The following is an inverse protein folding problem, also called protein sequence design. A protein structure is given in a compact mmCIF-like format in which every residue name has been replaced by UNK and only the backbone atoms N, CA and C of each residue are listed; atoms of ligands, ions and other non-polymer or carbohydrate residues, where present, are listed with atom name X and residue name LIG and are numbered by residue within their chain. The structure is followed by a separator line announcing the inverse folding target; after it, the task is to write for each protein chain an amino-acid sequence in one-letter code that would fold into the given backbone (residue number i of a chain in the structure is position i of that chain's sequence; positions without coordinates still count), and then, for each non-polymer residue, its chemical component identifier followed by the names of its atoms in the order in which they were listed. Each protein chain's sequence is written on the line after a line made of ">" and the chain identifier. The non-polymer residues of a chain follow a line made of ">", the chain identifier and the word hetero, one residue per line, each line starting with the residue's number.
data_IF_678536668332
#
_entry.id   IF_678536668332
#
_cell.length_a   1.000
_cell.length_b   1.000
_cell.length_c   1.000
_cell.angle_alpha   90.00
_cell.angle_beta   90.00
_cell.angle_gamma   90.00
#
_symmetry.space_group_name_H-M   'P 1'
#
loop_
_entity.id
_entity.type
_entity.pdbx_description
1 polymer ?
#
# COMPACT_ATOMS: atom_id res chain seq x y z
N UNK A 1 -13.31 -32.78 4.70
CA UNK A 1 -13.62 -32.17 3.58
C UNK A 1 -12.16 -31.30 3.19
N UNK A 2 -11.73 -31.66 2.31
CA UNK A 2 -10.59 -30.25 2.03
C UNK A 2 -11.19 -29.07 1.33
N UNK A 3 -11.13 -28.23 1.81
CA UNK A 3 -11.70 -27.15 0.73
C UNK A 3 -10.94 -27.25 -0.82
N UNK A 4 -11.41 -27.23 -1.60
CA UNK A 4 -10.53 -27.14 -3.19
C UNK A 4 -9.81 -25.63 -3.39
N UNK A 5 -8.84 -25.60 -2.90
CA UNK A 5 -8.16 -24.42 -3.41
C UNK A 5 -8.74 -22.96 -4.92
N UNK A 6 -9.59 -23.71 -5.57
CA UNK A 6 -10.71 -23.15 -6.42
C UNK A 6 -11.73 -22.14 -6.20
N UNK A 7 -12.19 -22.43 -4.61
CA UNK A 7 -13.26 -22.02 -4.61
C UNK A 7 -13.09 -20.88 -3.46
N UNK A 8 -12.45 -20.27 -3.17
CA UNK A 8 -12.11 -18.94 -2.59
C UNK A 8 -12.03 -17.59 -3.43
N UNK A 9 -12.99 -16.85 -3.39
CA UNK A 9 -13.05 -15.24 -3.47
C UNK A 9 -11.51 -14.77 -3.03
N UNK A 10 -10.60 -14.06 -4.07
CA UNK A 10 -9.51 -13.20 -3.54
C UNK A 10 -8.36 -14.27 -2.79
N UNK A 11 -7.42 -14.98 -3.29
CA UNK A 11 -6.94 -15.57 -2.68
C UNK A 11 -5.62 -14.50 -1.87
N UNK A 12 -5.19 -14.66 -0.57
CA UNK A 12 -4.11 -14.01 -0.14
C UNK A 12 -3.01 -13.95 -1.19
N UNK A 13 -2.25 -12.61 -1.30
CA UNK A 13 -1.10 -13.12 -1.99
C UNK A 13 0.09 -13.50 -1.51
N UNK A 14 0.82 -14.76 -1.97
CA UNK A 14 1.88 -15.30 -0.57
C UNK A 14 3.17 -15.55 -1.57
N UNK A 15 4.08 -15.68 -0.70
CA UNK A 15 5.43 -15.78 -1.49
C UNK A 15 5.70 -17.85 -1.49
N UNK A 16 5.46 -17.84 -2.95
CA UNK A 16 5.89 -19.05 -3.76
C UNK A 16 6.73 -20.05 -2.51
N UNK A 17 7.63 -19.54 -2.49
CA UNK A 17 8.73 -20.24 -1.44
C UNK A 17 8.91 -20.66 -0.19
N UNK A 18 7.89 -19.71 0.74
CA UNK A 18 7.22 -19.93 2.29
C UNK A 18 6.05 -20.08 2.29
N UNK A 19 5.18 -19.48 1.26
CA UNK A 19 3.75 -19.80 1.57
C UNK A 19 3.27 -18.44 2.64
N UNK A 20 4.44 -17.65 2.88
CA UNK A 20 3.95 -16.44 3.70
C UNK A 20 3.55 -16.05 3.01
N UNK A 21 2.18 -14.73 3.59
CA UNK A 21 1.34 -13.93 3.02
C UNK A 21 2.69 -12.63 2.58
N UNK A 22 2.47 -11.43 1.62
CA UNK A 22 3.18 -10.46 2.16
C UNK A 22 2.04 -9.55 1.06
N UNK A 23 2.89 -8.36 1.31
CA UNK A 23 1.97 -6.79 0.71
C UNK A 23 3.33 -6.62 -0.63
N UNK A 24 2.53 -6.86 -1.76
CA UNK A 24 3.48 -6.08 -2.68
C UNK A 24 3.63 -4.91 -2.90
N UNK A 25 4.67 -4.44 -3.11
CA UNK A 25 5.31 -2.99 -2.55
C UNK A 25 4.78 -2.01 -3.87
N UNK A 26 3.89 -2.90 -4.97
CA UNK A 26 3.10 -2.40 -6.14
C UNK A 26 1.86 -2.00 -5.72
N UNK A 27 1.19 -2.90 -4.84
CA UNK A 27 -0.34 -2.42 -4.29
C UNK A 27 -0.03 -1.22 -3.26
N UNK A 28 0.93 -1.47 -2.31
CA UNK A 28 1.21 -0.13 -1.61
C UNK A 28 1.11 1.36 -2.01
N UNK A 29 2.30 1.24 -3.45
CA UNK A 29 2.48 2.17 -4.10
C UNK A 29 1.88 2.69 -4.86
N UNK A 30 0.73 2.15 -5.53
CA UNK A 30 -0.29 2.37 -6.31
C UNK A 30 -1.45 2.55 -5.00
N UNK A 31 -2.01 2.50 -3.90
CA UNK A 31 -2.64 2.46 -3.38
C UNK A 31 -2.29 4.25 -3.08
N UNK A 32 -1.44 4.02 -2.45
CA UNK A 32 -0.78 5.89 -1.91
C UNK A 32 -1.12 6.55 -2.67
N UNK A 33 -0.80 6.15 -4.19
CA UNK A 33 -0.64 7.19 -5.97
C UNK A 33 -2.43 7.38 -5.17
N UNK A 34 -2.98 6.66 -5.43
CA UNK A 34 -4.49 6.34 -5.97
C UNK A 34 -5.18 7.72 -4.90
N UNK A 35 -4.63 7.59 -3.32
CA UNK A 35 -5.12 8.67 -1.95
C UNK A 35 -4.74 9.88 -2.46
N UNK A 36 -3.30 9.93 -2.45
CA UNK A 36 -2.83 11.25 -3.18
C UNK A 36 -3.62 12.07 -4.36
N UNK A 37 -3.73 11.43 -5.55
CA UNK A 37 -4.29 12.11 -6.19
C UNK A 37 -5.54 12.56 -5.83
N UNK A 38 -6.61 11.57 -5.90
CA UNK A 38 -8.29 12.00 -4.82
C UNK A 38 -8.19 13.03 -3.93
N UNK A 39 -7.07 13.01 -3.45
CA UNK A 39 -6.77 14.30 -1.94
C UNK A 39 -6.53 15.59 -2.55
N UNK A 40 -5.94 15.55 -4.06
CA UNK A 40 -5.88 16.81 -4.68
C UNK A 40 -6.49 17.62 -5.96
N UNK A 41 -7.98 16.29 -6.01
CA UNK A 41 -8.25 16.61 -7.00
C UNK A 41 -8.17 17.25 -8.26
N UNK A 42 -8.90 17.91 -8.67
CA UNK A 42 -9.36 18.33 -9.98
C UNK A 42 -8.80 17.43 -11.31
N UNK A 43 -7.84 17.58 -11.85
CA UNK A 43 -7.32 17.32 -13.43
C UNK A 43 -6.64 15.64 -13.24
N UNK A 44 -6.29 15.43 -11.39
CA UNK A 44 -5.94 14.22 -11.64
C UNK A 44 -7.50 13.22 -11.56
N UNK A 45 -8.32 13.65 -11.02
CA UNK A 45 -9.72 12.94 -11.08
C UNK A 45 -10.35 13.37 -12.69
N UNK A 46 -10.76 14.62 -12.99
CA UNK A 46 -11.36 15.12 -14.42
C UNK A 46 -10.77 14.36 -15.68
N UNK A 47 -8.91 14.35 -15.84
CA UNK A 47 -8.85 13.86 -17.02
C UNK A 47 -8.33 12.56 -16.75
N UNK A 48 -8.23 11.98 -15.91
CA UNK A 48 -7.65 10.82 -15.77
C UNK A 48 -8.93 10.11 -16.81
N UNK A 49 -8.11 8.79 -18.24
CA UNK A 49 -8.74 7.82 -18.44
C UNK A 49 -8.65 6.81 -17.76
N UNK A 50 -10.23 6.25 -18.16
CA UNK A 50 -10.27 4.89 -17.71
C UNK A 50 -9.86 3.91 -17.25
N UNK A 51 -8.63 3.70 -18.05
CA UNK A 51 -7.41 2.81 -17.28
C UNK A 51 -6.02 3.81 -17.43
N UNK A 52 -5.87 5.26 -17.48
CA UNK A 52 -4.77 5.77 -17.41
C UNK A 52 -4.87 6.77 -16.20
N UNK A 53 -3.76 6.71 -15.59
CA UNK A 53 -3.61 7.87 -14.41
C UNK A 53 -3.35 9.12 -15.20
N UNK A 54 -3.57 10.46 -14.48
CA UNK A 54 -3.80 11.98 -15.69
C UNK A 54 -2.02 12.34 -15.77
N UNK A 55 -1.75 12.09 -17.43
CA UNK A 55 -0.87 12.39 -17.83
C UNK A 55 -0.60 14.19 -17.45
N UNK A 56 -0.11 14.19 -16.03
CA UNK A 56 0.25 16.33 -16.08
C UNK A 56 1.76 16.94 -17.07
N UNK A 57 1.36 18.10 -17.64
CA UNK A 57 1.95 18.66 -18.56
C UNK A 57 3.27 19.29 -17.56
N UNK A 58 2.97 19.11 -16.49
CA UNK A 58 3.93 19.63 -15.91
C UNK A 58 5.19 19.01 -15.31
N UNK A 59 6.07 19.29 -15.26
CA UNK A 59 7.65 18.65 -15.28
C UNK A 59 7.50 18.97 -13.28
N UNK A 60 7.03 19.65 -13.10
CA UNK A 60 7.37 19.72 -11.28
C UNK A 60 5.91 19.32 -10.91
N UNK A 61 5.30 18.62 -11.44
CA UNK A 61 3.66 17.80 -10.64
C UNK A 61 4.38 16.65 -9.93
N UNK A 62 3.66 16.87 -8.51
CA UNK A 62 4.34 16.19 -7.18
C UNK A 62 3.55 14.50 -7.51
N UNK A 63 2.87 14.34 -8.00
CA UNK A 63 2.40 13.06 -8.21
C UNK A 63 3.38 12.40 -9.26
N UNK A 64 3.41 12.94 -10.25
CA UNK A 64 4.35 12.42 -11.54
C UNK A 64 6.00 12.13 -10.83
N UNK A 65 6.33 13.21 -9.97
CA UNK A 65 7.76 13.23 -9.83
C UNK A 65 8.05 11.65 -8.66
N UNK A 66 6.75 11.98 -7.81
CA UNK A 66 7.09 10.90 -6.55
C UNK A 66 6.85 9.56 -7.21
N UNK A 67 5.93 9.39 -7.76
CA UNK A 67 5.38 7.90 -8.37
C UNK A 67 5.46 7.39 -9.66
N UNK A 68 6.21 8.31 -10.51
CA UNK A 68 6.69 8.11 -11.64
C UNK A 68 5.71 8.47 -12.82
N UNK A 69 5.56 8.99 -14.02
CA UNK A 69 4.74 8.89 -15.39
C UNK A 69 5.77 8.53 -16.73
N UNK A 70 5.41 7.68 -16.82
CA UNK A 70 5.63 6.91 -18.80
C UNK A 70 5.33 8.04 -19.56
N UNK A 71 6.23 8.42 -20.13
CA UNK A 71 5.69 9.75 -21.49
C UNK A 71 4.93 9.08 -22.52
N UNK A 72 4.45 9.50 -22.91
CA UNK A 72 3.76 9.16 -24.49
C UNK A 72 4.27 9.73 -25.81
N UNK A 73 3.65 8.62 -26.42
CA UNK A 73 4.89 8.57 -27.61
C UNK A 73 4.61 9.97 -28.30
N UNK A 74 4.93 10.78 -27.75
CA UNK A 74 4.94 12.46 -28.74
C UNK A 74 5.89 13.17 -28.24
N UNK A 75 6.59 14.21 -28.75
CA UNK A 75 7.57 14.99 -28.17
C UNK A 75 7.54 16.17 -27.08
N UNK A 76 6.55 16.22 -26.96
CA UNK A 76 6.15 16.87 -26.07
C UNK A 76 5.96 16.28 -24.54
N UNK A 77 5.38 15.25 -24.43
CA UNK A 77 5.35 14.32 -23.47
C UNK A 77 7.05 14.27 -22.94
N UNK A 78 7.65 13.37 -23.91
CA UNK A 78 8.82 12.78 -23.51
C UNK A 78 10.11 14.81 -23.26
N UNK A 79 9.69 16.03 -23.42
CA UNK A 79 10.97 16.32 -23.25
C UNK A 79 9.70 16.89 -21.25
N UNK A 80 8.90 16.66 -21.28
CA UNK A 80 8.25 17.02 -20.00
C UNK A 80 9.43 15.75 -19.32
N UNK A 81 9.17 14.46 -19.35
CA UNK A 81 9.75 13.25 -19.07
C UNK A 81 10.87 13.39 -18.51
N UNK A 82 11.89 14.08 -19.22
CA UNK A 82 13.18 14.71 -19.09
C UNK A 82 13.66 15.76 -18.31
N UNK A 83 12.63 16.87 -18.27
CA UNK A 83 12.81 17.80 -17.08
C UNK A 83 12.55 16.93 -15.98
N UNK A 84 11.48 16.33 -15.90
CA UNK A 84 10.84 15.63 -14.41
C UNK A 84 12.21 14.96 -14.27
N UNK A 85 12.74 14.34 -14.80
CA UNK A 85 13.54 12.66 -14.79
C UNK A 85 12.40 11.33 -13.98
N UNK A 86 13.41 10.65 -13.53
CA UNK A 86 13.17 9.70 -12.45
C UNK A 86 12.27 9.49 -11.64
N UNK A 87 11.46 8.30 -11.29
CA UNK A 87 10.47 8.28 -10.01
C UNK A 87 11.38 8.47 -8.62
N UNK A 88 11.02 9.18 -8.15
CA UNK A 88 11.95 9.69 -6.20
C UNK A 88 11.38 8.26 -5.59
N UNK A 89 10.10 7.49 -5.72
CA UNK A 89 9.53 7.21 -4.29
C UNK A 89 10.18 5.06 -5.06
N UNK A 90 10.72 4.59 -4.36
CA UNK A 90 10.92 2.77 -4.76
C UNK A 90 10.06 2.30 -3.40
N UNK A 91 8.83 1.03 -3.74
CA UNK A 91 8.51 0.61 -2.33
C UNK A 91 8.99 -0.65 -2.63
N UNK A 92 9.57 -1.72 -1.81
CA UNK A 92 9.06 -2.89 -1.45
C UNK A 92 8.28 -3.49 -1.30
N UNK A 93 8.08 -4.72 -1.96
CA UNK A 93 7.47 -6.10 -0.69
C UNK A 93 7.51 -5.74 0.52
N UNK A 94 6.66 -5.71 0.99
CA UNK A 94 6.93 -6.03 2.55
C UNK A 94 6.46 -7.54 3.40
N UNK A 95 7.53 -8.17 3.67
CA UNK A 95 7.28 -9.54 3.93
C UNK A 95 6.81 -9.48 5.70
N UNK A 96 6.31 -10.61 6.31
CA UNK A 96 5.73 -10.89 7.59
C UNK A 96 7.37 -10.51 8.70
N UNK A 97 7.05 -9.75 9.41
CA UNK A 97 8.08 -9.63 10.48
C UNK A 97 8.64 -11.42 11.23
N UNK A 98 9.49 -11.57 11.68
CA UNK A 98 9.62 -12.96 12.48
C UNK A 98 9.05 -12.70 13.76
N UNK A 99 8.74 -11.83 14.57
CA UNK A 99 7.94 -12.12 15.56
C UNK A 99 6.41 -12.24 15.04
N UNK A 100 6.09 -11.73 14.23
CA UNK A 100 4.28 -12.34 13.54
C UNK A 100 4.53 -13.31 13.18
N UNK A 101 4.89 -13.48 12.10
CA UNK A 101 5.60 -14.98 11.67
C UNK A 101 5.52 -16.16 12.85
N UNK A 102 6.48 -15.95 13.85
CA UNK A 102 6.12 -17.00 14.82
C UNK A 102 4.79 -16.60 15.87
N UNK A 103 4.31 -15.79 15.81
CA UNK A 103 2.48 -15.59 16.28
C UNK A 103 1.72 -15.96 15.89
N UNK A 104 1.57 -16.27 13.80
CA UNK A 104 0.85 -16.58 13.27
C UNK A 104 1.07 -18.34 13.10
N UNK A 105 2.41 -18.51 13.68
CA UNK A 105 2.76 -20.01 13.45
C UNK A 105 2.17 -21.02 14.80
N UNK A 106 2.02 -20.21 15.72
CA UNK A 106 1.70 -20.39 17.12
C UNK A 106 0.23 -20.57 16.54
N UNK A 107 -0.65 -19.94 16.08
CA UNK A 107 -1.83 -20.33 15.74
C UNK A 107 -2.27 -21.25 15.02
N UNK A 108 -1.77 -21.46 14.04
CA UNK A 108 -1.68 -22.21 13.31
C UNK A 108 -1.62 -24.04 13.62
N UNK A 109 -0.49 -24.31 14.56
CA UNK A 109 -0.24 -25.22 15.31
C UNK A 109 -1.84 -25.51 16.17
N UNK A 110 -2.81 -24.77 16.18
CA UNK A 110 -4.10 -25.09 16.78
C UNK A 110 -4.99 -25.25 15.49
N UNK A 111 -4.19 -25.38 14.65
CA UNK A 111 -5.61 -25.32 13.03
C UNK A 111 -5.78 -24.25 12.34
N UNK A 112 -5.12 -23.00 12.68
CA UNK A 112 -5.43 -21.93 11.33
C UNK A 112 -4.18 -22.38 10.36
N UNK A 113 -3.94 -21.57 9.15
CA UNK A 113 -3.10 -21.61 7.72
C UNK A 113 -2.58 -19.96 8.47
N UNK A 114 -1.57 -19.39 7.90
CA UNK A 114 -1.12 -17.71 7.93
C UNK A 114 -2.14 -16.82 7.82
N UNK A 115 -3.45 -17.06 7.33
CA UNK A 115 -4.65 -16.85 7.34
C UNK A 115 -5.62 -16.92 7.81
N UNK A 116 -6.83 -16.66 8.11
CA UNK A 116 -8.07 -16.93 8.20
C UNK A 116 -9.34 -16.99 6.85
N UNK A 117 -10.21 -17.47 7.56
CA UNK A 117 -11.24 -17.70 6.55
C UNK A 117 -12.55 -17.03 6.86
N UNK A 118 -12.67 -15.98 6.66
CA UNK A 118 -14.04 -14.86 7.15
C UNK A 118 -15.09 -15.32 6.12
N UNK A 119 -15.96 -15.79 6.83
CA UNK A 119 -17.54 -16.08 6.41
C UNK A 119 -18.36 -14.64 6.70
N UNK A 120 -18.70 -14.04 5.35
CA UNK A 120 -19.87 -12.87 5.47
C UNK A 120 -21.13 -13.78 4.41
N UNK A 121 -22.03 -12.91 5.00
CA UNK A 121 -23.36 -13.47 4.79
C UNK A 121 -24.32 -11.90 3.57
N UNK A 122 -24.41 -12.51 2.45
CA UNK A 122 -25.39 -11.57 1.74
C UNK A 122 -26.84 -11.94 2.35
N UNK A 123 -27.64 -10.50 2.79
CA UNK A 123 -28.85 -10.86 2.82
C UNK A 123 -29.90 -10.05 2.04
N UNK A 124 -30.29 -10.42 1.18
CA UNK A 124 -31.09 -9.97 0.26
C UNK A 124 -32.62 -9.17 1.03
N UNK A 125 -33.02 -7.88 0.05
CA UNK A 125 -34.08 -6.84 0.75
C UNK A 125 -34.97 -7.49 0.63
N UNK A 126 -35.48 -8.39 -0.16
CA UNK A 126 -36.31 -9.23 -0.10
C UNK A 126 -36.50 -10.55 -1.18
N UNK A 127 -36.92 -11.44 0.07
CA UNK A 127 -36.71 -12.97 -0.50
C UNK A 127 -35.72 -13.55 0.86
N UNK A 128 -35.76 -14.18 1.08
CA UNK A 128 -35.17 -15.30 2.30
C UNK A 128 -33.80 -15.38 2.11
N UNK A 129 -33.39 -16.27 1.40
CA UNK A 129 -31.91 -17.23 1.22
C UNK A 129 -30.80 -16.05 1.36
N UNK A 130 -30.34 -16.23 2.13
CA UNK A 130 -29.11 -15.81 2.30
C UNK A 130 -27.73 -16.52 1.83
N UNK A 131 -26.88 -15.86 0.96
CA UNK A 131 -26.16 -16.47 0.23
C UNK A 131 -24.60 -16.34 1.02
N UNK A 132 -24.08 -16.99 1.74
CA UNK A 132 -22.78 -17.31 2.52
C UNK A 132 -21.74 -17.27 1.56
N UNK A 133 -20.83 -16.28 1.53
CA UNK A 133 -19.53 -15.93 0.89
C UNK A 133 -18.06 -15.79 1.92
N UNK A 134 -17.51 -16.79 1.65
CA UNK A 134 -16.19 -16.50 2.30
C UNK A 134 -14.97 -15.87 1.70
N UNK A 135 -14.38 -15.18 2.68
CA UNK A 135 -12.59 -14.75 2.04
C UNK A 135 -11.80 -14.78 2.91
N UNK A 136 -10.64 -15.23 2.35
CA UNK A 136 -9.42 -15.22 3.05
C UNK A 136 -8.62 -14.26 3.25
N UNK A 137 -8.21 -14.03 4.52
CA UNK A 137 -7.45 -12.77 4.92
C UNK A 137 -6.62 -12.96 5.88
N UNK A 138 -5.44 -11.91 6.00
CA UNK A 138 -3.99 -12.36 7.01
C UNK A 138 -5.11 -11.74 8.39
N UNK A 139 -4.56 -12.68 9.50
CA UNK A 139 -5.37 -12.22 10.64
C UNK A 139 -5.02 -10.72 11.08
N UNK A 140 -5.77 -10.15 11.94
CA UNK A 140 -5.09 -9.18 12.51
C UNK A 140 -4.48 -8.76 13.36
N UNK A 141 -3.39 -7.87 13.62
CA UNK A 141 -2.42 -7.75 14.22
C UNK A 141 -1.00 -7.86 13.77
N UNK A 142 -1.18 -8.57 12.71
CA UNK A 142 -0.35 -9.14 11.59
C UNK A 142 0.58 -7.91 11.30
N UNK A 143 2.30 -8.46 11.54
CA UNK A 143 3.01 -6.96 11.18
C UNK A 143 4.28 -7.53 10.35
N UNK A 144 4.35 -7.02 9.05
CA UNK A 144 5.20 -6.52 7.65
C UNK A 144 5.89 -5.83 8.15
N UNK A 145 7.05 -5.97 7.17
CA UNK A 145 8.86 -4.77 7.28
C UNK A 145 8.43 -4.19 5.97
N UNK A 146 8.20 -2.52 6.04
CA UNK A 146 8.11 -1.75 5.42
C UNK A 146 9.23 -1.73 4.71
N UNK A 147 9.70 -1.24 4.05
CA UNK A 147 10.41 -0.10 3.12
C UNK A 147 10.37 0.58 1.81
N UNK A 148 10.37 1.71 1.92
CA UNK A 148 10.80 2.72 0.81
C UNK A 148 11.92 3.47 0.68
N UNK A 149 12.25 3.86 -0.13
CA UNK A 149 13.26 4.61 -0.57
C UNK A 149 13.12 5.76 -1.30
N UNK A 150 13.14 7.20 -0.88
CA UNK A 150 12.75 8.33 -1.36
C UNK A 150 14.11 9.08 -1.84
N UNK A 151 14.16 9.51 -3.54
CA UNK A 151 15.70 9.82 -3.99
C UNK A 151 15.10 11.62 -4.10
N UNK A 152 16.20 11.96 -3.09
CA UNK A 152 16.56 13.71 -3.57
C UNK A 152 17.39 13.92 -4.73
N UNK A 153 16.85 14.52 -5.58
CA UNK A 153 17.56 14.73 -7.19
C UNK A 153 17.63 16.51 -6.99
N UNK A 154 16.73 17.32 -6.88
CA UNK A 154 16.07 18.87 -6.78
C UNK A 154 15.70 19.49 -5.88
N UNK A 155 16.28 20.61 -5.48
CA UNK A 155 15.23 21.20 -4.31
C UNK A 155 13.98 21.19 -4.26
N UNK A 156 12.97 20.57 -5.22
CA UNK A 156 11.87 20.55 -4.75
C UNK A 156 11.74 19.05 -3.56
N UNK A 157 12.38 17.91 -3.67
CA UNK A 157 12.17 16.85 -3.15
C UNK A 157 12.14 17.09 -1.69
N UNK A 158 12.84 17.33 -0.88
CA UNK A 158 12.49 17.43 0.29
C UNK A 158 11.12 17.70 1.08
N UNK A 159 10.64 19.20 0.07
CA UNK A 159 9.42 19.73 0.79
C UNK A 159 8.41 18.81 0.17
N UNK A 160 8.48 17.73 -0.80
CA UNK A 160 7.17 17.63 -1.40
C UNK A 160 7.51 15.75 -0.55
N UNK A 161 8.25 15.20 -0.29
CA UNK A 161 8.57 14.43 0.55
C UNK A 161 7.04 14.58 2.09
N UNK A 162 7.80 15.50 2.60
CA UNK A 162 7.38 15.98 3.76
C UNK A 162 5.69 16.36 3.30
N UNK A 163 5.60 16.94 2.66
CA UNK A 163 4.13 17.55 2.05
C UNK A 163 2.93 16.34 1.10
N UNK A 164 3.50 15.88 0.26
CA UNK A 164 2.92 14.89 -0.36
C UNK A 164 2.81 13.14 -0.14
N UNK A 165 4.11 13.00 0.43
CA UNK A 165 4.05 11.60 0.27
C UNK A 165 4.03 11.33 2.01
N UNK A 166 4.00 12.05 2.94
CA UNK A 166 3.86 12.11 4.35
C UNK A 166 1.88 11.78 4.45
N UNK A 167 1.36 12.85 3.57
CA UNK A 167 -0.07 12.96 3.20
C UNK A 167 -0.45 11.76 3.13
N UNK A 168 0.06 11.06 1.64
CA UNK A 168 0.20 9.84 0.69
C UNK A 168 -0.37 8.89 1.77
N UNK A 169 0.60 8.57 3.16
CA UNK A 169 0.75 7.45 4.21
C UNK A 169 -0.07 7.67 4.98
N UNK A 170 -0.54 9.22 5.64
CA UNK A 170 -1.64 9.26 6.64
C UNK A 170 -2.84 9.19 6.17
N UNK A 171 -3.25 9.04 4.73
CA UNK A 171 -4.41 9.03 3.84
C UNK A 171 -4.30 7.18 4.06
N UNK A 172 -3.38 6.83 3.69
CA UNK A 172 -3.28 5.16 3.81
C UNK A 172 -4.19 4.55 5.17
N UNK A 173 -3.61 5.28 6.18
CA UNK A 173 -3.61 4.55 7.66
C UNK A 173 -5.69 5.36 8.03
N UNK A 174 -5.99 6.50 7.48
CA UNK A 174 -7.66 6.55 7.35
C UNK A 174 -8.27 5.65 6.45
N UNK A 175 -7.53 5.15 5.16
CA UNK A 175 -8.33 4.37 4.36
C UNK A 175 -8.18 2.96 4.55
N UNK A 176 -7.22 2.19 4.45
CA UNK A 176 -6.94 0.88 4.02
C UNK A 176 -6.55 0.61 3.20
N UNK A 177 -5.33 -0.66 3.06
CA UNK A 177 -5.22 -1.28 1.94
C UNK A 177 -5.87 -2.74 1.83
N UNK A 178 -5.29 -2.89 0.22
CA UNK A 178 -6.42 -3.74 -0.33
C UNK A 178 -8.14 -4.02 -0.62
N UNK A 179 -8.11 -4.83 -0.68
CA UNK A 179 -9.92 -5.03 -0.88
C UNK A 179 -11.15 -4.99 0.46
N UNK A 180 -12.38 -5.03 0.14
CA UNK A 180 -13.17 -4.41 1.40
C UNK A 180 -13.07 -3.64 2.42
N UNK A 181 -12.10 -3.00 2.14
CA UNK A 181 -12.05 -2.09 3.02
C UNK A 181 -13.25 -1.34 3.73
N UNK A 182 -14.13 -1.09 2.85
CA UNK A 182 -15.45 -0.73 3.62
C UNK A 182 -16.26 -1.70 4.72
N UNK A 183 -15.79 -2.77 4.69
CA UNK A 183 -16.61 -3.97 5.16
C UNK A 183 -15.45 -4.26 6.27
N UNK A 184 -14.62 -3.59 6.89
CA UNK A 184 -13.59 -3.30 8.09
C UNK A 184 -12.72 -4.37 7.54
N UNK A 185 -11.87 -4.35 6.23
CA UNK A 185 -10.75 -4.95 6.19
C UNK A 185 -9.54 -3.95 6.03
N UNK A 186 -8.34 -4.21 6.09
CA UNK A 186 -7.31 -3.41 4.96
C UNK A 186 -6.91 -2.33 6.22
N UNK A 187 -7.50 -2.30 7.34
CA UNK A 187 -7.27 -1.30 8.23
C UNK A 187 -5.40 -1.47 8.39
N UNK A 188 -4.92 -0.43 8.63
CA UNK A 188 -3.56 -0.77 8.34
C UNK A 188 -2.58 0.50 9.38
N UNK A 189 -1.62 0.48 9.90
CA UNK A 189 -0.78 1.97 10.90
C UNK A 189 0.44 1.40 10.02
N UNK A 190 1.39 2.09 10.41
CA UNK A 190 2.54 2.20 10.10
C UNK A 190 3.86 2.87 11.97
N UNK A 191 4.65 1.61 12.04
CA UNK A 191 5.31 1.47 13.22
C UNK A 191 6.31 1.74 13.50
N UNK A 192 7.16 2.52 14.31
CA UNK A 192 8.35 2.40 14.38
C UNK A 192 8.62 1.00 14.44
N UNK A 193 10.22 0.68 13.94
CA UNK A 193 10.44 -0.45 14.16
C UNK A 193 10.88 -1.20 15.18
N UNK A 194 11.56 -0.12 16.06
CA UNK A 194 12.35 -0.16 17.38
C UNK A 194 11.87 0.41 18.39
N UNK A 195 10.20 0.46 18.31
CA UNK A 195 9.50 0.69 19.29
C UNK A 195 8.15 -0.48 19.62
N UNK A 196 7.43 -0.59 20.72
CA UNK A 196 6.44 -1.38 21.00
C UNK A 196 5.20 -1.46 20.34
N UNK A 197 4.20 -1.95 19.98
CA UNK A 197 3.00 -0.90 19.48
C UNK A 197 2.41 -0.10 20.48
N UNK A 198 2.32 -0.52 21.54
CA UNK A 198 1.48 0.20 23.19
C UNK A 198 2.36 1.75 22.86
N UNK A 199 3.39 1.81 22.67
CA UNK A 199 4.49 2.60 23.09
C UNK A 199 4.09 3.84 22.02
N UNK A 200 3.14 3.34 20.88
CA UNK A 200 3.45 4.23 20.48
C UNK A 200 1.85 4.86 19.60
N UNK A 201 1.22 4.23 20.73
CA UNK A 201 -0.86 4.25 20.13
C UNK A 201 -0.11 6.29 20.49
N UNK A 202 -1.54 6.22 19.85
CA UNK A 202 -1.86 7.66 19.48
C UNK A 202 -0.85 8.98 18.82
N UNK A 203 0.34 8.34 18.92
CA UNK A 203 1.76 9.02 18.18
C UNK A 203 1.53 9.82 16.60
N UNK A 204 1.48 10.82 16.36
CA UNK A 204 1.32 11.10 14.91
C UNK A 204 2.63 10.24 14.26
N UNK A 205 2.44 10.37 12.98
CA UNK A 205 2.85 9.46 11.87
C UNK A 205 3.96 9.61 12.06
N UNK A 206 4.55 10.82 12.31
CA UNK A 206 5.95 11.46 11.65
C UNK A 206 6.70 10.65 13.28
N UNK A 207 6.71 10.16 13.99
CA UNK A 207 7.14 9.53 15.38
C UNK A 207 6.96 8.26 15.23
N UNK A 208 6.37 7.65 14.01
CA UNK A 208 6.31 6.32 13.86
C UNK A 208 6.62 5.82 13.12
N UNK A 209 7.53 6.69 12.41
CA UNK A 209 8.30 5.82 11.09
C UNK A 209 9.77 6.66 11.73
N UNK A 210 10.24 5.57 11.20
CA UNK A 210 11.89 5.48 11.15
C UNK A 210 12.29 6.00 9.60
N UNK A 211 12.63 7.34 9.78
CA UNK A 211 13.38 8.07 8.65
C UNK A 211 14.96 8.13 8.68
N UNK A 212 15.71 7.78 8.18
CA UNK A 212 17.31 7.58 7.46
C UNK A 212 17.60 8.60 6.85
N UNK A 213 18.30 9.35 6.23
CA UNK A 213 18.82 10.17 5.11
C UNK A 213 20.51 9.45 5.17
N UNK A 214 20.56 8.70 3.45
CA UNK A 214 21.81 8.18 3.33
C UNK A 214 22.33 9.52 2.52
N UNK A 215 23.23 9.48 3.00
CA UNK A 215 24.06 10.44 2.08
C UNK A 215 25.07 10.19 1.13
N UNK A 216 24.95 9.97 -0.32
CA UNK A 216 26.00 9.28 -1.16
C UNK A 216 26.98 9.81 -1.46
N UNK A 217 28.07 10.02 -0.17
CA UNK A 217 29.04 10.82 -0.13
C UNK A 217 30.34 9.98 -0.97
N UNK A 218 30.82 9.93 -1.80
CA UNK A 218 31.80 9.91 -2.49
C UNK A 218 31.31 8.59 -3.58
N UNK A 219 30.95 9.26 -5.10
CA UNK A 219 31.31 9.32 -5.97
C UNK A 219 31.95 10.46 -7.03
#
# INVERSE_FOLDING_TARGET
>A
DQMAIGDLDNPVIRNPLTDEPYIPGSSLKGKLRYLLEWSLGGDYILKAKERQVYASPDPKDPVARIFGLAPENDEASLKVARERGPTRLLVRDAYLTEESKRELERATARGGLYTEIKQEVFIPRLGGNANPRTTERVPAGARFWVEMSYRVLDDLDEAYFGKYLMRALELLELDGLGGHISRGYGQVYFLHPEKSPEAQEGLPLRERLKVEEVSLQGA
#
